data_IF_071465207801
#
_entry.id   IF_071465207801
#
_cell.length_a   1.000
_cell.length_b   1.000
_cell.length_c   1.000
_cell.angle_alpha   90.00
_cell.angle_beta   90.00
_cell.angle_gamma   90.00
#
_symmetry.space_group_name_H-M   'P 1'
#
loop_
_entity.id
_entity.type
_entity.pdbx_description
1 polymer ?
#
# COMPACT_ATOMS: atom_id res chain seq x y z
N UNK A 1 -10.85 15.25 -7.25
CA UNK A 1 -9.39 14.48 -7.47
C UNK A 1 -9.27 13.18 -6.29
N UNK A 2 -9.83 13.25 -5.32
CA UNK A 2 -10.44 11.97 -4.07
C UNK A 2 -10.98 10.83 -5.11
N UNK A 3 -12.06 11.00 -5.76
CA UNK A 3 -12.23 10.08 -6.43
C UNK A 3 -11.61 9.78 -7.62
N UNK A 4 -11.12 10.22 -8.23
CA UNK A 4 -9.97 9.86 -9.31
C UNK A 4 -8.85 8.61 -8.89
N UNK A 5 -8.15 9.50 -7.64
CA UNK A 5 -7.01 8.79 -7.05
C UNK A 5 -7.80 7.01 -6.57
N UNK A 6 -9.15 7.62 -5.50
CA UNK A 6 -9.23 6.20 -5.71
C UNK A 6 -10.01 5.14 -6.78
N UNK A 7 -10.00 5.29 -7.68
CA UNK A 7 -10.74 4.95 -8.78
C UNK A 7 -9.29 4.21 -9.05
N UNK A 8 -8.58 4.96 -9.48
CA UNK A 8 -7.23 4.53 -9.95
C UNK A 8 -6.58 2.90 -8.98
N UNK A 9 -6.72 3.06 -8.26
CA UNK A 9 -6.34 2.05 -6.92
C UNK A 9 -7.21 0.68 -7.19
N UNK A 10 -8.01 0.54 -8.06
CA UNK A 10 -9.33 -0.40 -8.60
C UNK A 10 -8.79 -0.56 -9.74
N UNK A 11 -8.26 0.02 -10.45
CA UNK A 11 -7.86 -0.74 -12.15
C UNK A 11 -7.04 -1.54 -12.07
N UNK A 12 -7.38 -2.83 -12.79
CA UNK A 12 -5.97 -3.59 -13.18
C UNK A 12 -6.25 -3.34 -14.58
N UNK A 13 -4.54 -3.17 -15.14
CA UNK A 13 -4.03 -2.89 -16.05
C UNK A 13 -3.71 -4.21 -17.19
N UNK A 14 -4.63 -4.59 -18.08
CA UNK A 14 -4.36 -5.87 -19.12
C UNK A 14 -3.25 -5.05 -20.25
N UNK A 15 -1.95 -5.95 -20.31
CA UNK A 15 -1.54 -5.66 -21.85
C UNK A 15 -1.95 -6.35 -22.98
N UNK A 16 -2.49 -5.78 -24.12
CA UNK A 16 -3.26 -6.37 -25.09
C UNK A 16 -2.09 -6.30 -26.27
N UNK A 17 -1.29 -7.35 -26.01
CA UNK A 17 -0.02 -7.70 -26.90
C UNK A 17 1.00 -7.05 -26.67
N UNK A 18 1.76 -6.65 -28.01
CA UNK A 18 2.60 -5.10 -28.06
C UNK A 18 2.08 -3.92 -28.58
N UNK A 19 0.89 -3.98 -28.74
CA UNK A 19 0.48 -2.56 -29.04
C UNK A 19 -0.53 -2.08 -27.81
N UNK A 20 -0.30 -2.27 -27.21
CA UNK A 20 -0.73 -0.98 -25.83
C UNK A 20 -1.51 -1.92 -24.90
N UNK A 21 -2.07 -1.49 -23.69
CA UNK A 21 -2.80 -1.33 -22.19
C UNK A 21 -4.01 -0.63 -21.99
N UNK A 22 -4.93 -2.20 -21.80
CA UNK A 22 -6.43 -1.38 -20.78
C UNK A 22 -6.30 -1.82 -19.51
N UNK A 23 -6.75 -0.19 -19.03
CA UNK A 23 -7.67 -0.20 -17.55
C UNK A 23 -9.17 -1.04 -17.57
N UNK A 24 -8.98 -1.89 -16.84
CA UNK A 24 -10.20 -2.11 -15.97
C UNK A 24 -10.86 -1.95 -14.55
N UNK A 25 -12.15 -1.80 -13.78
CA UNK A 25 -11.69 -2.31 -12.58
C UNK A 25 -11.31 -3.54 -12.24
N UNK A 26 -11.08 -3.99 -10.80
CA UNK A 26 -10.19 -5.21 -10.82
C UNK A 26 -11.29 -6.11 -10.72
N UNK A 27 -12.76 -6.04 -10.63
CA UNK A 27 -13.88 -6.81 -10.31
C UNK A 27 -14.62 -6.93 -11.86
N UNK A 28 -13.63 -6.21 -12.32
CA UNK A 28 -14.87 -6.77 -14.03
C UNK A 28 -14.18 -7.92 -14.58
N UNK A 29 -14.94 -8.38 -14.74
CA UNK A 29 -14.98 -9.90 -15.09
C UNK A 29 -16.36 -10.20 -16.64
N UNK A 30 -15.53 -11.50 -17.23
CA UNK A 30 -16.35 -11.74 -18.61
C UNK A 30 -16.34 -11.71 -19.81
N UNK A 31 -17.16 -11.78 -20.77
CA UNK A 31 -17.47 -11.06 -21.53
C UNK A 31 -17.57 -10.01 -22.38
N UNK A 32 -18.05 -9.12 -21.44
CA UNK A 32 -17.06 -7.49 -21.27
C UNK A 32 -15.96 -7.27 -21.45
N UNK A 33 -15.17 -7.49 -20.35
CA UNK A 33 -13.79 -7.30 -20.62
C UNK A 33 -12.99 -8.11 -21.77
N UNK A 34 -12.94 -9.56 -22.07
CA UNK A 34 -13.22 -9.88 -23.29
C UNK A 34 -13.54 -9.40 -24.70
N UNK A 35 -14.73 -8.39 -25.05
CA UNK A 35 -15.39 -7.91 -26.04
C UNK A 35 -14.14 -6.38 -25.84
N UNK A 36 -13.85 -6.10 -24.99
CA UNK A 36 -12.89 -5.00 -24.99
C UNK A 36 -11.71 -4.64 -25.48
N UNK A 37 -10.91 -5.61 -24.91
CA UNK A 37 -9.87 -6.56 -25.57
C UNK A 37 -9.35 -6.96 -27.05
N UNK A 38 -10.81 -7.75 -27.37
CA UNK A 38 -10.90 -8.26 -28.94
C UNK A 38 -11.19 -6.60 -29.51
N UNK A 39 -11.91 -5.86 -29.19
CA UNK A 39 -12.24 -4.49 -29.98
C UNK A 39 -10.66 -3.77 -29.82
N UNK A 40 -9.60 -3.61 -29.03
CA UNK A 40 -8.63 -2.54 -29.00
C UNK A 40 -7.69 -3.79 -29.90
N UNK A 41 -7.71 -5.09 -29.51
CA UNK A 41 -6.79 -5.63 -30.85
C UNK A 41 -7.06 -5.88 -32.07
N UNK A 42 -8.57 -5.88 -32.17
CA UNK A 42 -8.85 -6.17 -33.86
C UNK A 42 -8.68 -4.55 -34.58
N UNK A 43 -9.17 -3.38 -33.95
CA UNK A 43 -8.75 -1.88 -34.18
C UNK A 43 -7.17 -2.19 -34.49
N UNK A 44 -6.36 -2.26 -33.76
CA UNK A 44 -5.11 -1.72 -33.98
C UNK A 44 -4.59 -3.22 -35.24
N UNK A 45 -4.85 -4.31 -34.86
CA UNK A 45 -4.47 -5.27 -36.43
C UNK A 45 -5.34 -4.91 -37.47
N UNK A 46 -5.75 -3.35 -37.84
CA UNK A 46 -6.76 -3.09 -38.89
C UNK A 46 -7.83 -4.61 -39.49
N UNK A 47 -7.94 -5.43 -38.46
CA UNK A 47 -9.09 -6.12 -38.37
C UNK A 47 -10.72 -5.80 -38.19
N UNK A 48 -11.68 -5.85 -39.04
CA UNK A 48 -13.07 -5.03 -39.31
C UNK A 48 -13.91 -5.96 -38.35
N UNK A 49 -13.77 -7.39 -37.75
CA UNK A 49 -14.73 -8.60 -37.03
C UNK A 49 -13.87 -8.11 -35.71
N UNK A 50 -14.34 -7.51 -34.67
CA UNK A 50 -14.79 -8.15 -33.24
C UNK A 50 -14.46 -9.24 -32.91
N UNK A 51 -15.52 -10.12 -33.16
CA UNK A 51 -16.42 -11.66 -33.13
C UNK A 51 -14.91 -12.16 -33.51
N UNK A 52 -14.55 -12.12 -34.88
CA UNK A 52 -13.45 -12.78 -35.45
C UNK A 52 -12.29 -12.85 -34.64
N UNK A 53 -11.83 -11.74 -33.92
CA UNK A 53 -10.89 -11.82 -32.96
C UNK A 53 -11.38 -12.51 -31.14
N UNK A 54 -12.25 -12.60 -30.80
CA UNK A 54 -13.04 -12.80 -29.65
C UNK A 54 -12.67 -13.93 -30.17
N UNK A 55 -13.36 -15.01 -31.28
CA UNK A 55 -13.19 -16.35 -31.28
C UNK A 55 -11.88 -17.14 -31.62
N UNK A 56 -11.15 -16.20 -32.11
CA UNK A 56 -9.68 -17.24 -32.38
C UNK A 56 -8.68 -16.72 -31.67
N UNK A 57 -8.82 -15.64 -31.20
CA UNK A 57 -7.39 -15.03 -30.54
C UNK A 57 -7.78 -14.67 -28.89
N UNK A 58 -8.31 -14.52 -28.23
CA UNK A 58 -9.27 -14.63 -26.95
C UNK A 58 -9.91 -15.49 -26.05
N UNK A 59 -10.98 -16.10 -26.88
CA UNK A 59 -11.59 -17.13 -25.95
C UNK A 59 -11.07 -18.91 -26.60
N UNK A 60 -10.34 -18.59 -27.83
CA UNK A 60 -9.39 -19.79 -28.48
C UNK A 60 -8.50 -20.33 -27.76
N UNK A 61 -7.57 -19.37 -27.08
CA UNK A 61 -5.83 -19.52 -26.48
C UNK A 61 -5.86 -19.40 -24.85
N UNK A 62 -7.33 -19.25 -24.24
CA UNK A 62 -7.29 -19.02 -23.23
C UNK A 62 -6.30 -18.07 -22.08
N UNK A 63 -5.69 -17.02 -23.40
CA UNK A 63 -5.11 -15.62 -23.42
C UNK A 63 -5.09 -14.72 -22.15
N UNK A 64 -6.58 -14.83 -22.03
CA UNK A 64 -7.47 -13.94 -21.08
C UNK A 64 -8.26 -14.58 -20.18
N UNK A 65 -7.89 -15.64 -19.82
CA UNK A 65 -8.28 -15.63 -18.12
C UNK A 65 -7.49 -15.09 -17.35
N UNK A 66 -8.31 -13.84 -16.58
CA UNK A 66 -8.09 -13.13 -15.53
C UNK A 66 -7.76 -14.24 -14.55
N UNK A 67 -6.31 -14.68 -14.07
CA UNK A 67 -6.12 -15.61 -13.19
C UNK A 67 -6.21 -14.89 -11.87
N UNK A 68 -6.96 -15.20 -11.23
CA UNK A 68 -7.71 -14.93 -10.20
C UNK A 68 -6.57 -15.06 -8.89
N UNK A 69 -6.21 -16.04 -8.88
CA UNK A 69 -4.31 -16.34 -8.12
C UNK A 69 -3.75 -16.04 -8.46
N UNK A 70 -3.57 -14.82 -9.51
CA UNK A 70 -2.33 -14.18 -10.11
C UNK A 70 -1.55 -13.20 -9.26
N UNK A 71 -0.40 -13.22 -8.79
CA UNK A 71 0.18 -12.15 -8.19
C UNK A 71 -0.20 -10.60 -8.29
N UNK A 72 -0.46 -10.21 -9.56
CA UNK A 72 -1.25 -8.89 -9.99
C UNK A 72 -2.48 -8.50 -9.40
N UNK A 73 -3.59 -9.92 -9.57
CA UNK A 73 -4.49 -9.76 -9.57
C UNK A 73 -4.75 -9.73 -7.72
N UNK A 74 -3.95 -10.61 -6.80
CA UNK A 74 -4.27 -10.43 -5.29
C UNK A 74 -3.49 -9.41 -4.73
N UNK A 75 -2.36 -8.66 -5.83
CA UNK A 75 -2.11 -7.60 -4.71
C UNK A 75 -2.66 -6.38 -4.94
N UNK A 76 -3.66 -6.33 -6.51
CA UNK A 76 -5.03 -5.18 -6.42
C UNK A 76 -6.06 -5.40 -5.31
N UNK A 77 -6.38 -6.84 -4.91
CA UNK A 77 -7.28 -6.44 -4.12
C UNK A 77 -6.77 -6.15 -2.69
N UNK A 78 -5.68 -6.62 -2.75
CA UNK A 78 -4.77 -6.15 -1.13
C UNK A 78 -4.61 -5.01 -1.35
N UNK A 79 -4.48 -3.72 -2.28
CA UNK A 79 -4.56 -2.33 -2.36
C UNK A 79 -6.01 -1.93 -1.98
N UNK A 80 -6.83 -2.79 -2.30
CA UNK A 80 -8.37 -2.36 -2.47
C UNK A 80 -8.76 -2.29 -0.55
N UNK A 81 -8.56 -3.64 0.09
CA UNK A 81 -8.84 -4.18 1.32
C UNK A 81 -7.87 -3.09 2.16
N UNK A 82 -6.83 -2.86 1.69
CA UNK A 82 -6.12 -1.96 2.92
C UNK A 82 -6.79 -0.14 2.62
N UNK A 83 -7.16 -0.01 1.49
CA UNK A 83 -7.78 1.57 1.68
C UNK A 83 -9.43 1.71 2.00
N UNK A 84 -9.88 0.81 1.92
CA UNK A 84 -10.66 0.06 2.73
C UNK A 84 -11.00 0.49 3.52
N UNK A 85 -10.25 -0.04 4.16
CA UNK A 85 -9.51 -0.76 6.05
C UNK A 85 -8.97 0.42 6.64
N UNK A 86 -8.53 1.40 6.07
CA UNK A 86 -7.82 2.61 6.16
C UNK A 86 -9.15 3.83 5.74
N UNK A 87 -9.87 3.62 5.82
CA UNK A 87 -11.10 4.79 4.94
C UNK A 87 -11.91 4.69 6.10
N UNK A 88 -12.31 2.89 6.99
CA UNK A 88 -12.99 2.85 7.96
C UNK A 88 -13.07 3.01 9.22
N UNK A 89 -11.65 2.82 9.84
CA UNK A 89 -11.03 3.62 10.95
C UNK A 89 -10.84 5.03 11.18
N UNK A 90 -10.17 5.28 9.60
CA UNK A 90 -10.20 6.84 10.25
C UNK A 90 -10.98 7.54 10.06
N UNK A 91 -12.48 7.21 9.42
CA UNK A 91 -13.87 7.84 9.78
C UNK A 91 -14.50 7.80 11.12
N UNK A 92 -14.10 6.47 11.70
CA UNK A 92 -14.17 6.33 13.19
C UNK A 92 -14.23 7.87 14.09
N UNK A 93 -12.08 8.08 14.08
CA UNK A 93 -11.90 9.02 14.53
C UNK A 93 -12.07 10.19 14.51
N UNK A 94 -12.64 10.76 13.52
CA UNK A 94 -13.03 11.82 12.59
C UNK A 94 -14.41 12.15 13.66
N UNK A 95 -15.12 11.64 13.61
CA UNK A 95 -16.50 11.53 14.31
C UNK A 95 -16.54 11.63 15.61
N UNK A 96 -15.25 11.75 16.56
CA UNK A 96 -15.03 11.92 17.83
C UNK A 96 -14.99 13.56 18.11
N UNK A 97 -15.52 14.44 19.31
CA UNK A 97 -15.72 15.47 19.65
C UNK A 97 -14.22 15.44 20.62
N UNK A 98 -13.55 16.57 19.93
CA UNK A 98 -12.12 16.33 20.45
C UNK A 98 -11.91 17.82 21.27
N UNK A 99 -11.47 18.35 22.53
CA UNK A 99 -11.14 19.11 23.24
C UNK A 99 -10.02 20.40 22.35
N UNK A 100 -10.46 21.49 22.67
CA UNK A 100 -9.29 22.24 22.44
C UNK A 100 -7.97 22.12 23.01
N UNK A 101 -7.29 21.25 22.83
CA UNK A 101 -6.02 21.03 23.56
C UNK A 101 -4.88 21.13 22.51
N UNK A 102 -3.78 22.47 22.87
CA UNK A 102 -3.21 22.47 20.86
C UNK A 102 -2.04 20.67 20.59
N UNK A 103 -1.82 20.19 21.28
CA UNK A 103 -1.17 19.15 21.58
C UNK A 103 -1.83 17.85 20.76
N UNK A 104 -3.28 17.95 21.10
CA UNK A 104 -4.24 16.87 20.72
C UNK A 104 -4.42 17.57 18.83
N UNK A 105 -4.61 18.57 18.97
CA UNK A 105 -5.18 19.50 17.35
C UNK A 105 -4.16 19.12 16.70
N UNK A 106 -2.43 19.54 16.58
CA UNK A 106 -1.62 18.92 16.15
C UNK A 106 -1.28 17.98 15.62
N UNK A 107 -1.37 16.84 17.05
CA UNK A 107 -1.26 15.28 16.47
C UNK A 107 -2.30 15.02 16.33
N UNK A 108 -3.46 14.94 16.09
CA UNK A 108 -4.97 15.04 15.28
C UNK A 108 -4.93 15.21 13.71
N UNK A 109 -4.15 16.62 13.34
CA UNK A 109 -3.77 17.22 12.46
C UNK A 109 -2.70 16.32 10.86
N UNK A 110 -1.63 15.93 12.02
CA UNK A 110 -0.58 15.19 11.12
C UNK A 110 -1.36 13.41 11.40
N UNK A 111 -2.43 13.30 11.86
CA UNK A 111 -2.71 11.88 11.74
C UNK A 111 -3.50 11.81 10.84
N UNK A 112 -4.41 12.74 10.43
CA UNK A 112 -5.68 12.66 9.69
C UNK A 112 -4.44 12.63 7.81
N UNK A 113 -3.79 13.74 7.69
CA UNK A 113 -2.92 13.62 6.71
C UNK A 113 -2.28 12.82 6.30
N UNK A 114 -1.69 11.44 7.17
CA UNK A 114 -1.48 10.31 7.24
C UNK A 114 -2.01 9.64 5.86
N UNK A 115 -3.73 9.86 5.87
CA UNK A 115 -4.40 8.81 4.90
C UNK A 115 -3.90 9.08 3.56
N UNK A 116 -3.37 10.10 3.28
CA UNK A 116 -2.82 10.46 1.80
C UNK A 116 -1.53 9.97 1.54
N UNK A 117 -0.56 9.80 2.73
CA UNK A 117 1.13 9.13 2.92
C UNK A 117 0.32 7.82 2.32
N UNK A 118 -0.22 7.17 3.27
CA UNK A 118 -0.75 5.34 2.68
C UNK A 118 -0.98 5.56 1.21
N UNK A 119 -2.22 6.31 0.84
CA UNK A 119 -3.04 6.18 -0.35
C UNK A 119 -1.57 6.80 -1.65
N UNK A 120 -0.71 7.53 -1.50
CA UNK A 120 0.19 8.13 -2.50
C UNK A 120 1.04 6.23 -2.32
N UNK A 121 1.64 5.59 -1.37
CA UNK A 121 2.83 4.63 -1.43
C UNK A 121 1.58 3.90 -1.86
N UNK A 122 0.88 3.36 -1.87
CA UNK A 122 -0.25 2.33 -2.31
C UNK A 122 -0.47 2.42 -4.31
N UNK A 123 0.04 4.48 -4.22
CA UNK A 123 -0.10 4.18 -6.14
C UNK A 123 1.44 3.96 -6.51
N UNK A 124 2.44 4.82 -5.54
CA UNK A 124 3.64 4.21 -5.88
C UNK A 124 3.97 2.60 -6.17
N UNK A 125 3.40 1.97 -5.42
CA UNK A 125 3.81 0.64 -5.37
C UNK A 125 3.24 -0.04 -6.70
N UNK A 126 1.86 0.38 -6.56
CA UNK A 126 0.85 -0.37 -8.17
C UNK A 126 1.19 0.42 -9.20
N UNK A 127 2.38 1.39 -9.63
CA UNK A 127 3.44 1.46 -10.59
C UNK A 127 4.65 1.47 -11.05
N UNK A 128 4.78 0.79 -9.74
CA UNK A 128 6.53 0.02 -9.77
C UNK A 128 7.58 1.09 -9.45
N UNK A 129 7.26 1.95 -8.84
CA UNK A 129 8.00 3.17 -8.05
C UNK A 129 7.75 2.77 -6.46
N UNK A 130 8.57 1.83 -6.23
CA UNK A 130 9.47 1.30 -5.33
C UNK A 130 9.71 2.22 -4.30
N UNK A 131 11.12 2.94 -4.87
CA UNK A 131 11.56 3.91 -4.05
C UNK A 131 10.80 5.07 -3.29
N UNK A 132 9.96 5.31 -4.15
CA UNK A 132 9.14 6.50 -4.06
C UNK A 132 8.20 5.74 -2.62
N UNK A 133 7.63 4.44 -2.84
CA UNK A 133 6.83 3.92 -1.71
C UNK A 133 7.49 3.79 -0.61
N UNK A 134 9.18 3.12 -0.42
CA UNK A 134 9.52 2.86 0.57
C UNK A 134 10.22 4.66 1.57
N UNK A 135 9.81 5.44 0.32
CA UNK A 135 10.40 7.22 0.54
C UNK A 135 9.21 7.37 1.73
N UNK A 136 7.73 7.35 1.03
CA UNK A 136 6.37 7.59 1.79
C UNK A 136 6.55 6.72 3.33
N UNK A 137 6.89 5.48 2.85
CA UNK A 137 6.91 5.01 4.74
C UNK A 137 7.62 5.38 5.55
N UNK A 138 9.09 6.00 5.17
CA UNK A 138 9.48 6.25 5.97
C UNK A 138 9.14 7.55 6.51
N UNK A 139 8.54 8.52 5.49
CA UNK A 139 7.73 9.39 5.74
C UNK A 139 6.57 9.31 7.17
N UNK A 140 5.80 8.51 7.15
CA UNK A 140 5.12 7.85 7.79
C UNK A 140 5.72 7.40 9.14
N UNK A 141 6.75 6.44 9.28
CA UNK A 141 7.40 5.98 10.19
C UNK A 141 7.96 7.50 11.09
N UNK A 142 8.49 8.32 10.80
CA UNK A 142 8.81 9.59 11.39
C UNK A 142 7.34 10.22 11.75
N UNK A 143 6.12 10.45 11.29
CA UNK A 143 4.88 10.93 11.44
C UNK A 143 4.11 10.44 12.82
N UNK A 144 4.38 8.81 12.47
CA UNK A 144 3.97 8.11 14.12
C UNK A 144 4.71 8.36 15.16
N UNK A 145 6.04 8.76 14.78
CA UNK A 145 6.57 9.13 15.95
C UNK A 145 6.96 10.37 16.50
N UNK A 146 6.25 11.24 15.59
CA UNK A 146 5.92 13.04 16.26
C UNK A 146 5.15 12.62 16.74
N UNK A 147 4.00 12.00 16.24
CA UNK A 147 2.85 12.38 17.04
C UNK A 147 3.01 11.66 18.40
N UNK A 148 3.74 10.21 18.27
CA UNK A 148 3.55 9.82 19.79
C UNK A 148 4.22 10.47 20.93
N UNK A 149 4.90 11.42 20.23
CA UNK A 149 6.24 12.55 21.05
C UNK A 149 5.15 13.64 21.44
N UNK A 150 4.21 14.29 20.39
CA UNK A 150 3.86 15.23 20.70
C UNK A 150 2.48 15.64 21.47
N UNK A 151 1.82 14.44 21.53
CA UNK A 151 0.64 14.09 22.04
C UNK A 151 0.46 14.24 23.97
N UNK A 152 1.88 14.09 24.17
CA UNK A 152 2.16 14.31 25.61
C UNK A 152 3.09 15.29 26.04
N UNK A 153 3.60 16.38 24.61
CA UNK A 153 4.59 17.40 25.22
C UNK A 153 3.92 18.61 25.32
N UNK A 154 4.75 19.07 26.59
CA UNK A 154 4.18 20.17 27.24
C UNK A 154 4.87 21.52 27.06
N UNK A 155 6.28 21.33 25.93
CA UNK A 155 6.97 22.65 25.29
C UNK A 155 6.31 22.88 23.88
N UNK A 156 7.23 23.80 23.27
CA UNK A 156 7.32 24.14 21.91
C UNK A 156 7.03 23.09 20.99
N UNK A 157 5.63 22.25 20.55
CA UNK A 157 5.81 21.47 19.73
C UNK A 157 6.49 21.49 17.96
N UNK A 158 6.25 23.41 17.90
CA UNK A 158 7.22 23.03 16.34
C UNK A 158 8.84 23.12 16.09
N UNK A 159 9.32 23.28 17.46
CA UNK A 159 10.90 22.85 17.50
C UNK A 159 10.91 21.74 17.42
N UNK A 160 10.15 20.03 16.99
CA UNK A 160 9.84 19.46 17.39
C UNK A 160 10.30 18.63 15.72
N UNK A 161 11.59 18.31 15.75
CA UNK A 161 12.11 17.36 14.48
C UNK A 161 11.95 15.21 14.73
N UNK A 162 10.58 15.45 13.26
CA UNK A 162 9.83 14.13 13.21
C UNK A 162 11.42 13.08 13.51
N UNK A 163 12.54 12.86 12.86
CA UNK A 163 13.27 12.04 12.69
C UNK A 163 14.24 12.06 14.70
N UNK A 164 14.37 12.78 15.01
CA UNK A 164 14.16 12.75 16.36
C UNK A 164 13.54 11.92 17.36
N UNK A 165 12.35 11.72 16.84
CA UNK A 165 11.59 10.93 17.87
C UNK A 165 11.02 9.75 17.55
N UNK A 166 11.95 9.16 17.11
CA UNK A 166 11.64 7.57 16.37
C UNK A 166 12.47 6.97 17.71
N UNK A 167 13.45 7.44 18.39
CA UNK A 167 14.11 6.69 19.58
C UNK A 167 12.80 6.59 20.59
N UNK A 168 11.86 7.48 20.98
CA UNK A 168 10.76 7.29 22.11
C UNK A 168 9.60 6.54 21.58
N UNK A 169 9.24 6.29 19.88
CA UNK A 169 8.47 5.49 19.58
C UNK A 169 9.03 3.65 19.98
N UNK A 170 10.40 3.57 20.25
CA UNK A 170 10.83 2.63 20.10
C UNK A 170 10.49 2.03 21.68
N UNK A 171 10.05 2.62 22.52
CA UNK A 171 9.94 2.10 24.00
C UNK A 171 8.64 1.48 23.86
N UNK A 172 7.24 1.83 22.44
CA UNK A 172 6.38 1.02 22.10
C UNK A 172 6.41 -0.08 21.56
N UNK A 173 7.21 0.29 20.04
CA UNK A 173 7.32 -0.59 19.43
C UNK A 173 9.05 -0.99 19.40
N UNK A 174 9.31 -1.92 19.51
CA UNK A 174 10.42 -2.28 20.05
C UNK A 174 11.45 -2.15 18.36
N UNK A 175 10.86 -2.63 17.56
CA UNK A 175 11.30 -2.52 16.05
C UNK A 175 11.56 -1.31 15.42
N UNK A 176 10.73 -0.10 16.19
CA UNK A 176 10.96 1.05 14.91
C UNK A 176 12.32 1.87 14.84
N UNK A 177 13.29 1.57 15.53
CA UNK A 177 14.82 2.00 15.40
C UNK A 177 15.37 1.35 14.40
N UNK A 178 14.92 -0.11 13.86
CA UNK A 178 15.69 -1.52 13.27
C UNK A 178 15.10 -0.83 11.75
N UNK A 179 13.47 -0.42 11.82
CA UNK A 179 12.90 -0.08 10.99
C UNK A 179 13.32 0.66 9.74
N UNK A 180 13.46 2.00 10.68
CA UNK A 180 13.92 3.31 10.66
C UNK A 180 15.19 3.18 9.57
N UNK A 181 16.27 2.35 10.35
CA UNK A 181 17.64 1.72 9.93
C UNK A 181 17.50 1.25 8.34
N UNK A 182 16.85 0.31 8.57
CA UNK A 182 16.13 0.12 7.00
C UNK A 182 15.66 0.75 6.23
N UNK A 183 14.75 1.65 6.06
CA UNK A 183 14.22 2.53 5.30
C UNK A 183 15.31 3.09 5.12
N UNK A 184 16.20 3.51 5.93
CA UNK A 184 17.23 4.92 5.98
C UNK A 184 18.14 4.47 4.69
N UNK A 185 18.31 3.07 4.31
CA UNK A 185 19.39 2.54 3.67
C UNK A 185 19.34 2.23 2.32
N UNK A 186 17.80 2.21 2.09
CA UNK A 186 17.09 2.06 0.74
C UNK A 186 16.89 3.55 0.00
N UNK A 187 16.89 4.89 0.94
CA UNK A 187 17.04 5.88 0.33
C UNK A 187 17.84 6.24 0.28
N UNK A 188 19.13 6.23 0.49
CA UNK A 188 20.72 6.56 0.48
C UNK A 188 21.17 6.29 -0.96
N UNK A 189 20.63 5.05 -2.04
CA UNK A 189 20.61 4.38 -2.89
C UNK A 189 21.98 4.06 -3.14
N UNK A 190 22.38 2.99 -1.83
CA UNK A 190 23.17 2.23 -1.19
C UNK A 190 23.71 1.18 -1.99
N UNK A 191 25.12 1.25 -2.84
CA UNK A 191 24.74 0.16 -4.49
C UNK A 191 24.70 -1.00 -3.60
N UNK A 192 24.87 -1.83 -2.84
CA UNK A 192 24.20 -2.55 -2.33
C UNK A 192 23.07 -3.11 -2.08
N UNK A 193 22.35 -2.32 -2.37
CA UNK A 193 20.61 -2.15 -2.58
C UNK A 193 20.35 -1.63 -3.90
N UNK A 194 20.78 -0.99 -4.65
CA UNK A 194 20.56 -0.74 -5.93
C UNK A 194 20.89 -1.71 -6.74
N UNK A 195 22.43 -2.60 -6.95
CA UNK A 195 22.32 -3.93 -7.24
C UNK A 195 20.86 -5.13 -7.26
N UNK A 196 19.97 -5.03 -6.70
CA UNK A 196 18.70 -5.18 -6.76
C UNK A 196 17.93 -5.09 -7.35
N UNK A 197 17.97 -4.01 -7.93
CA UNK A 197 17.13 -3.46 -9.46
C UNK A 197 17.59 -3.21 -10.67
N UNK A 198 18.36 -4.20 -10.69
CA UNK A 198 19.73 -4.16 -12.06
C UNK A 198 20.23 -5.39 -12.37
N UNK A 199 19.28 -5.81 -13.32
CA UNK A 199 19.63 -7.31 -13.85
C UNK A 199 20.95 -7.03 -14.59
N UNK A 200 22.09 -7.48 -14.30
CA UNK A 200 23.41 -7.40 -15.09
C UNK A 200 23.82 -8.52 -16.47
N UNK A 201 22.81 -9.59 -15.86
CA UNK A 201 22.71 -10.55 -17.40
C UNK A 201 21.96 -10.68 -18.41
N UNK A 202 21.82 -9.47 -18.10
CA UNK A 202 20.83 -9.01 -19.96
C UNK A 202 22.16 -8.49 -20.50
N UNK A 203 22.48 -8.62 -22.03
CA UNK A 203 23.24 -7.84 -22.68
C UNK A 203 22.77 -6.32 -22.67
N UNK A 204 23.90 -5.21 -22.13
CA UNK A 204 23.52 -3.90 -22.03
C UNK A 204 22.95 -3.60 -20.73
N UNK A 205 22.68 -4.62 -19.74
CA UNK A 205 21.81 -4.44 -18.39
C UNK A 205 20.55 -3.66 -18.62
N UNK A 206 19.72 -3.92 -17.52
CA UNK A 206 18.32 -3.64 -17.46
C UNK A 206 18.21 -3.50 -16.06
N UNK A 207 17.12 -2.44 -16.00
CA UNK A 207 16.30 -2.09 -14.80
C UNK A 207 15.04 -3.24 -14.55
N UNK A 208 14.83 -3.66 -13.09
CA UNK A 208 13.90 -4.18 -12.70
C UNK A 208 13.41 -3.17 -11.80
N UNK A 209 12.29 -2.63 -12.82
CA UNK A 209 11.35 -1.70 -12.37
C UNK A 209 10.29 -2.55 -11.54
N UNK A 210 9.32 -3.70 -12.17
CA UNK A 210 8.93 -4.52 -11.06
C UNK A 210 9.32 -5.58 -10.78
N UNK A 211 8.97 -5.86 -9.71
CA UNK A 211 9.75 -7.48 -8.96
C UNK A 211 8.76 -7.52 -7.60
N UNK A 212 8.08 -8.64 -7.71
CA UNK A 212 6.92 -9.36 -6.34
C UNK A 212 7.94 -9.35 -4.87
N UNK A 213 8.69 -9.70 -5.00
CA UNK A 213 9.75 -9.93 -3.53
C UNK A 213 9.66 -8.92 -3.25
N UNK A 214 9.95 -7.07 -3.39
CA UNK A 214 10.32 -6.32 -3.39
C UNK A 214 9.17 -5.61 -3.00
N UNK A 215 7.76 -5.92 -3.79
CA UNK A 215 6.49 -5.51 -3.22
C UNK A 215 6.05 -5.91 -2.08
N UNK A 216 6.11 -7.36 -2.14
CA UNK A 216 5.40 -8.17 -0.84
C UNK A 216 6.13 -7.06 0.64
N UNK A 217 7.79 -6.93 0.24
CA UNK A 217 8.56 -6.44 1.35
C UNK A 217 7.99 -5.29 1.92
N UNK A 218 7.71 -4.27 0.55
CA UNK A 218 7.22 -3.24 0.78
C UNK A 218 5.90 -2.94 1.52
N UNK A 219 4.83 -3.90 0.86
CA UNK A 219 3.79 -3.98 1.51
C UNK A 219 3.54 -4.87 2.75
N UNK A 220 4.61 -5.34 3.18
CA UNK A 220 4.90 -5.84 4.56
C UNK A 220 4.95 -4.35 5.43
N UNK A 221 6.13 -3.96 5.28
CA UNK A 221 6.08 -2.54 5.55
C UNK A 221 5.30 -1.34 5.91
N UNK A 222 4.39 -1.31 4.98
CA UNK A 222 3.26 -0.50 4.55
C UNK A 222 1.51 -0.97 5.67
N UNK A 223 1.62 -1.97 5.81
CA UNK A 223 1.12 -3.11 6.98
C UNK A 223 1.54 -2.73 8.10
N UNK A 224 2.59 -2.81 8.44
CA UNK A 224 2.76 -2.55 9.89
C UNK A 224 3.17 -1.13 10.36
N UNK A 225 3.34 -0.34 9.66
CA UNK A 225 3.04 1.07 9.52
C UNK A 225 1.60 1.66 9.89
N UNK A 226 0.48 0.81 8.95
CA UNK A 226 -0.37 1.17 9.14
C UNK A 226 -1.00 0.62 10.41
N UNK A 227 -0.86 -0.73 11.02
CA UNK A 227 -1.04 -1.23 12.71
C UNK A 227 -0.94 -0.20 13.27
N UNK A 228 0.23 0.54 13.27
CA UNK A 228 1.35 1.42 14.86
C UNK A 228 0.64 2.96 14.27
N UNK A 229 0.14 3.11 13.44
CA UNK A 229 -0.74 4.53 12.92
C UNK A 229 -2.25 4.14 13.79
N UNK A 230 -3.14 2.71 13.43
CA UNK A 230 -4.10 2.91 14.21
C UNK A 230 -4.08 2.83 15.83
N UNK A 231 -2.92 1.91 16.58
CA UNK A 231 -2.28 1.88 17.65
C UNK A 231 -2.47 3.42 17.80
N UNK A 232 -1.42 4.23 17.46
CA UNK A 232 -1.21 5.83 17.64
C UNK A 232 -2.83 6.68 18.02
N UNK A 233 -3.79 6.42 17.18
CA UNK A 233 -4.56 6.98 16.83
C UNK A 233 -5.73 6.41 18.44
N UNK A 234 -5.61 5.45 18.91
CA UNK A 234 -6.45 5.33 20.08
C UNK A 234 -5.77 5.37 21.01
N UNK A 235 -4.02 5.70 20.97
CA UNK A 235 -3.45 5.93 22.13
C UNK A 235 -3.82 8.06 22.62
N UNK A 236 -3.98 8.09 21.41
CA UNK A 236 -3.99 9.72 21.50
C UNK A 236 -5.07 10.20 21.81
N UNK A 237 -6.26 9.66 20.79
CA UNK A 237 -8.14 9.51 21.77
C UNK A 237 -8.11 8.49 22.47
N UNK A 238 -7.41 8.41 23.46
CA UNK A 238 -6.88 7.17 24.85
C UNK A 238 -8.52 7.76 25.51
N UNK A 239 -8.54 8.75 26.22
CA UNK A 239 -9.66 9.68 27.03
C UNK A 239 -11.22 9.49 26.19
N UNK A 240 -11.21 9.75 24.91
CA UNK A 240 -11.95 10.20 24.24
C UNK A 240 -12.82 8.88 24.06
N UNK A 241 -12.29 7.52 23.85
CA UNK A 241 -12.88 6.76 23.23
C UNK A 241 -13.72 5.55 23.92
N UNK A 242 -14.90 5.40 23.87
CA UNK A 242 -15.87 4.10 24.41
C UNK A 242 -15.52 3.03 24.10
N UNK A 243 -14.76 2.36 22.71
CA UNK A 243 -14.66 1.46 22.29
C UNK A 243 -13.07 1.49 22.06
N UNK A 244 -12.40 0.32 22.10
CA UNK A 244 -10.59 0.33 21.89
C UNK A 244 -10.60 -1.27 21.12
N UNK A 245 -9.87 -0.55 19.88
CA UNK A 245 -10.05 -2.51 18.93
C UNK A 245 -8.16 -2.43 18.88
N UNK A 246 -7.61 -1.84 18.78
CA UNK A 246 -6.09 -1.80 18.91
C UNK A 246 -5.20 -2.02 20.26
N UNK A 247 -5.29 -1.22 21.14
CA UNK A 247 -4.77 -1.05 22.63
C UNK A 247 -5.56 -1.53 23.30
N UNK A 248 -5.23 -2.13 24.75
CA UNK A 248 -5.73 -2.37 25.97
C UNK A 248 -6.15 -1.77 27.23
N UNK A 249 -6.83 -1.04 28.00
CA UNK A 249 -7.55 -0.34 28.94
C UNK A 249 -5.62 0.19 29.80
N UNK A 250 -4.95 -0.72 29.60
CA UNK A 250 -3.78 -0.37 30.23
C UNK A 250 -2.53 -0.11 29.31
N UNK A 251 -3.03 0.85 28.41
CA UNK A 251 -2.29 0.98 26.50
C UNK A 251 -1.28 -0.09 26.18
N UNK A 252 -1.78 -1.51 26.92
CA UNK A 252 -0.31 -2.55 26.21
C UNK A 252 -1.80 -2.59 24.75
N UNK A 253 -0.25 -3.51 23.87
CA UNK A 253 -0.98 -3.50 22.37
C UNK A 253 -2.23 -5.05 22.73
N UNK A 254 -3.23 -4.48 21.95
CA UNK A 254 -4.28 -5.61 21.50
C UNK A 254 -3.54 -6.78 20.68
N UNK A 255 -3.54 -7.85 21.30
CA UNK A 255 -2.91 -9.17 20.12
C UNK A 255 -3.33 -9.86 19.41
N UNK A 256 -5.05 -8.81 19.27
CA UNK A 256 -6.47 -9.66 18.08
C UNK A 256 -6.38 -8.34 17.46
N UNK A 257 -5.89 -7.39 17.18
CA UNK A 257 -5.83 -6.25 16.69
C UNK A 257 -6.57 -6.19 15.14
N UNK A 258 -7.49 -5.59 14.69
CA UNK A 258 -7.74 -5.79 13.44
C UNK A 258 -6.87 -5.76 12.35
N UNK A 259 -6.10 -5.06 12.56
CA UNK A 259 -5.03 -4.31 11.17
C UNK A 259 -4.20 -5.55 11.34
N UNK A 260 -3.46 -6.44 12.56
CA UNK A 260 -2.42 -7.16 12.70
C UNK A 260 -3.17 -8.72 11.77
N UNK A 261 -4.53 -8.95 12.17
CA UNK A 261 -5.26 -9.99 10.94
C UNK A 261 -5.03 -9.57 9.55
N UNK A 262 -5.80 -8.11 9.42
CA UNK A 262 -5.32 -7.84 7.73
C UNK A 262 -4.20 -7.97 7.01
N UNK A 263 -3.36 -7.72 8.16
CA UNK A 263 -1.57 -7.80 7.56
C UNK A 263 -1.38 -9.18 7.27
N UNK A 264 -1.71 -10.26 7.72
CA UNK A 264 -1.14 -11.69 8.04
C UNK A 264 -2.03 -11.84 6.50
N UNK A 265 -3.20 -11.85 6.77
CA UNK A 265 -4.49 -12.05 5.71
C UNK A 265 -3.64 -11.58 4.17
N UNK A 266 -3.56 -11.04 3.98
CA UNK A 266 -2.68 -10.26 2.91
C UNK A 266 -1.60 -10.40 2.28
N UNK A 267 -0.35 -10.68 3.14
CA UNK A 267 0.72 -11.38 3.07
C UNK A 267 0.84 -12.68 2.66
N UNK A 268 0.31 -13.49 3.34
CA UNK A 268 0.02 -15.14 3.22
C UNK A 268 -0.45 -14.96 1.91
N UNK A 269 -1.77 -14.25 1.19
CA UNK A 269 -2.46 -14.61 0.14
C UNK A 269 -1.35 -13.83 -1.27
N UNK A 270 -0.47 -12.74 -0.95
CA UNK A 270 0.50 -12.79 -2.27
C UNK A 270 1.39 -13.32 -2.18
N UNK A 271 2.24 -13.99 -1.09
CA UNK A 271 3.28 -14.78 -1.55
C UNK A 271 3.01 -16.53 -1.34
N UNK A 272 1.30 -16.92 -1.58
CA UNK A 272 1.16 -18.06 -1.82
C UNK A 272 0.93 -17.92 -3.43
N UNK A 273 0.14 -16.56 -3.97
CA UNK A 273 -0.08 -16.16 -5.40
C UNK A 273 1.34 -15.80 -5.82
N UNK A 274 2.36 -15.41 -5.40
CA UNK A 274 3.60 -15.35 -6.28
C UNK A 274 3.92 -16.42 -6.23
N UNK A 275 4.02 -17.77 -5.36
CA UNK A 275 4.76 -18.81 -5.14
C UNK A 275 3.98 -19.89 -6.57
N UNK A 276 3.24 -19.48 -6.88
CA UNK A 276 2.32 -20.16 -8.10
C UNK A 276 2.52 -19.40 -8.81
N UNK A 277 2.34 -18.24 -9.51
CA UNK A 277 3.40 -17.68 -10.65
C UNK A 277 4.49 -18.26 -10.71
N UNK A 278 5.60 -18.67 -9.90
CA UNK A 278 6.87 -18.87 -9.95
C UNK A 278 7.03 -20.75 -11.12
N UNK A 279 6.18 -21.80 -9.97
CA UNK A 279 5.92 -22.66 -10.67
C UNK A 279 5.51 -22.68 -12.39
N UNK A 280 4.89 -21.90 -12.83
CA UNK A 280 4.15 -22.00 -14.13
C UNK A 280 5.17 -21.28 -15.28
#
# INVERSE_FOLDING_TARGET
MKDLIDSFLEFEVINCCSMGSLGFPYNSQGDSVERAVAGFESYYSGNKSIDYYLKNYIKGNGAFKQNEDSFNHQFTIAIVKIRDFLINYIEHFRNIEKPDIPTLFASSVSFFRMENSFKGALICMKTGLTFEALSLERNILEQIAWIYKVHDYDGDFFELKSNKCIGQLATLFDKAGKLYGVLSDYLHINPKITTKYVNFEAEGGSVIMFNPDNLIESMGTLLTLMDWYFVMAEIIYFDLLEERFFINKDKSLNKNRPSLKLKNEILESLVTAYQKDIEY
#
